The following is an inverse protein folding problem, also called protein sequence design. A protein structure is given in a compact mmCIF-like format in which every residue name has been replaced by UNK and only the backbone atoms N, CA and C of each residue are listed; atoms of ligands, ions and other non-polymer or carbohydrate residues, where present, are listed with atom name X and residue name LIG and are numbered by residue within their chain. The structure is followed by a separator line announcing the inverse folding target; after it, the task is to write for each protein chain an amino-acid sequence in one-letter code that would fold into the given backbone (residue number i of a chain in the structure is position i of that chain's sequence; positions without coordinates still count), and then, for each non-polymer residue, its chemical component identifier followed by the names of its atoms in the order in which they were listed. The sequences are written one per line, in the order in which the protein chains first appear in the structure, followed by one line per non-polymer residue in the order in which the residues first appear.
data_IF_818915369049
#
_entry.id   IF_818915369049
#
_cell.length_a   1.000
_cell.length_b   1.000
_cell.length_c   1.000
_cell.angle_alpha   90.00
_cell.angle_beta   90.00
_cell.angle_gamma   90.00
#
_symmetry.space_group_name_H-M   'P 1'
#
loop_
_entity.id
_entity.type
_entity.pdbx_description
1 polymer ?
#
# COMPACT_ATOMS: atom_id res chain seq x y z
N UNK A 1 1.56 -2.76 20.36
CA UNK A 1 2.91 -2.77 19.57
C UNK A 1 2.33 -1.84 18.26
N UNK A 2 2.81 -0.81 18.17
CA UNK A 2 2.44 0.06 17.28
C UNK A 2 2.82 -0.30 15.33
N UNK A 3 2.35 0.41 14.36
CA UNK A 3 2.55 -0.08 12.74
C UNK A 3 3.99 0.07 12.60
N UNK A 4 4.64 0.92 13.24
CA UNK A 4 6.03 1.07 12.78
C UNK A 4 7.19 -0.40 12.80
N UNK A 5 6.61 -1.04 13.55
CA UNK A 5 7.61 -2.26 13.50
C UNK A 5 6.91 -3.22 12.34
N UNK A 6 6.29 -3.36 12.02
CA UNK A 6 5.38 -3.67 10.12
C UNK A 6 5.85 -3.06 9.17
N UNK A 7 6.20 -1.68 9.50
CA UNK A 7 6.99 -1.24 8.27
C UNK A 7 8.49 -1.50 8.49
N UNK A 8 8.98 -1.81 9.67
CA UNK A 8 10.45 -1.89 9.70
C UNK A 8 10.76 -3.60 9.04
N UNK A 9 9.75 -4.53 9.30
CA UNK A 9 9.95 -5.75 8.86
C UNK A 9 9.60 -5.94 7.48
N UNK A 10 8.83 -5.15 6.79
CA UNK A 10 8.46 -5.30 5.34
C UNK A 10 10.04 -4.54 4.53
N UNK A 11 10.50 -3.28 5.43
CA UNK A 11 11.76 -3.07 4.68
C UNK A 11 12.88 -3.70 5.11
N UNK A 12 12.71 -4.52 5.82
CA UNK A 12 13.89 -5.65 6.06
C UNK A 12 13.39 -6.90 5.16
N UNK A 13 12.24 -7.07 4.81
CA UNK A 13 12.03 -8.10 3.30
C UNK A 13 12.56 -7.47 2.06
N UNK A 14 12.23 -5.70 1.78
CA UNK A 14 12.67 -4.88 0.52
C UNK A 14 14.02 -5.14 0.41
N UNK A 15 14.85 -4.90 1.54
CA UNK A 15 16.31 -4.55 1.59
C UNK A 15 16.46 -6.09 1.36
N UNK A 16 16.18 -7.60 2.06
CA UNK A 16 16.54 -9.00 1.32
C UNK A 16 16.45 -8.81 0.00
N UNK A 17 15.30 -8.63 -0.56
CA UNK A 17 15.21 -9.10 -1.75
C UNK A 17 16.12 -8.43 -2.82
N UNK A 18 16.73 -6.91 -2.50
CA UNK A 18 17.56 -6.18 -3.27
C UNK A 18 18.78 -6.50 -2.98
N UNK A 19 19.48 -6.96 -1.49
CA UNK A 19 20.48 -7.96 -2.02
C UNK A 19 20.59 -9.27 -2.36
N UNK A 20 19.69 -9.85 -2.62
CA UNK A 20 19.29 -11.08 -3.18
C UNK A 20 18.93 -10.97 -5.34
N UNK A 21 18.91 -9.62 -5.65
CA UNK A 21 18.51 -9.26 -7.03
C UNK A 21 17.31 -9.50 -7.03
N UNK A 22 16.19 -9.96 -6.36
CA UNK A 22 15.00 -10.48 -6.18
C UNK A 22 14.34 -8.71 -6.75
N UNK A 23 13.49 -9.06 -7.46
CA UNK A 23 12.54 -7.89 -7.86
C UNK A 23 11.01 -7.71 -6.93
N UNK A 24 11.24 -6.54 -6.32
CA UNK A 24 10.59 -5.66 -5.77
C UNK A 24 9.10 -4.99 -6.56
N UNK A 25 7.71 -5.50 -6.56
CA UNK A 25 7.06 -5.08 -7.44
C UNK A 25 5.76 -3.90 -6.37
N UNK A 26 5.91 -2.70 -7.01
CA UNK A 26 5.11 -1.81 -6.33
C UNK A 26 3.92 -1.28 -6.95
N UNK A 27 2.17 -1.77 -6.57
CA UNK A 27 1.21 -1.61 -6.74
C UNK A 27 0.66 -0.65 -6.44
N UNK A 28 0.27 0.59 -6.97
CA UNK A 28 -0.27 2.03 -6.82
C UNK A 28 -1.54 2.07 -7.12
N UNK A 29 -2.29 2.39 -6.50
CA UNK A 29 -3.86 2.62 -6.74
C UNK A 29 -4.06 3.92 -7.72
N UNK A 30 -3.51 5.42 -6.87
CA UNK A 30 -3.74 6.61 -6.80
C UNK A 30 -2.23 6.87 -7.03
N UNK A 31 -1.86 8.37 -8.15
CA UNK A 31 -1.63 9.21 -8.54
C UNK A 31 -0.21 9.13 -7.61
N UNK A 32 1.12 8.15 -7.99
CA UNK A 32 2.38 9.22 -8.28
C UNK A 32 3.06 7.64 -9.44
N UNK A 33 3.30 8.06 -10.11
CA UNK A 33 4.78 7.26 -11.57
C UNK A 33 5.53 8.12 -10.88
N UNK A 34 6.64 7.15 -9.52
CA UNK A 34 7.72 7.62 -8.70
C UNK A 34 9.29 7.17 -9.73
N UNK A 35 8.77 6.52 -10.69
CA UNK A 35 9.68 6.29 -12.00
C UNK A 35 9.62 7.79 -12.38
N UNK A 36 10.95 8.45 -12.20
CA UNK A 36 11.15 9.31 -12.96
C UNK A 36 11.27 10.51 -11.81
N UNK A 37 10.54 9.80 -10.51
CA UNK A 37 11.01 11.45 -9.54
C UNK A 37 12.56 11.37 -9.02
N UNK A 38 13.11 12.83 -8.77
CA UNK A 38 14.04 12.96 -8.54
C UNK A 38 14.65 12.21 -6.98
N UNK A 39 15.19 11.01 -6.70
CA UNK A 39 15.54 10.59 -5.69
C UNK A 39 15.32 9.20 -5.59
N UNK A 40 14.07 8.71 -5.98
CA UNK A 40 13.89 7.44 -6.74
C UNK A 40 15.37 6.40 -6.56
N UNK A 41 15.36 5.39 -6.00
CA UNK A 41 16.80 4.99 -5.91
C UNK A 41 16.13 3.36 -6.67
N UNK A 42 15.14 3.29 -7.25
CA UNK A 42 14.62 2.16 -8.43
C UNK A 42 14.69 0.86 -7.56
N UNK A 43 14.17 0.76 -6.52
CA UNK A 43 13.98 -0.17 -5.59
C UNK A 43 12.70 -0.65 -5.76
N UNK A 44 11.75 -0.48 -6.74
CA UNK A 44 10.08 -1.32 -7.04
C UNK A 44 10.31 -1.42 -8.94
N UNK A 45 9.98 -1.99 -9.28
CA UNK A 45 9.20 -1.75 -10.83
C UNK A 45 7.89 -1.76 -10.15
N UNK A 46 7.15 -0.29 -10.87
CA UNK A 46 6.00 0.07 -10.35
C UNK A 46 5.02 -0.57 -11.51
N UNK A 47 4.07 -0.41 -11.07
CA UNK A 47 2.45 -0.77 -10.69
C UNK A 47 1.35 0.41 -10.60
N UNK A 48 1.38 1.64 -11.65
CA UNK A 48 0.52 2.45 -11.48
C UNK A 48 -1.19 2.75 -12.30
N UNK A 49 -2.21 1.47 -12.19
CA UNK A 49 -2.89 1.96 -13.58
C UNK A 49 -4.06 2.65 -13.38
N UNK A 50 -4.50 3.35 -11.92
CA UNK A 50 -5.33 3.96 -11.52
C UNK A 50 -6.75 3.16 -11.03
N UNK A 51 -7.91 4.01 -10.21
CA UNK A 51 -8.63 3.04 -9.69
C UNK A 51 -9.31 1.54 -10.43
N UNK A 52 -9.02 1.43 -11.83
CA UNK A 52 -9.97 0.37 -12.49
C UNK A 52 -9.17 -1.14 -13.00
N UNK A 53 -7.92 -0.96 -12.25
CA UNK A 53 -7.32 -2.44 -13.23
C UNK A 53 -6.55 -2.78 -12.11
N UNK A 54 -6.26 -3.89 -11.56
CA UNK A 54 -5.47 -4.67 -10.96
C UNK A 54 -4.33 -5.06 -11.92
N UNK A 55 -2.84 -4.77 -12.07
CA UNK A 55 -1.98 -5.45 -12.81
C UNK A 55 -1.81 -6.72 -12.68
N UNK A 56 -1.93 -7.61 -13.88
CA UNK A 56 -1.77 -8.74 -14.06
C UNK A 56 -0.50 -9.59 -13.97
N UNK A 57 0.36 -9.63 -12.53
CA UNK A 57 1.57 -10.11 -11.98
C UNK A 57 1.75 -11.58 -12.28
N UNK A 58 0.02 -12.26 -13.08
CA UNK A 58 0.51 -14.05 -13.22
C UNK A 58 1.37 -13.91 -14.57
N UNK A 59 2.56 -15.03 -13.97
CA UNK A 59 3.52 -15.15 -14.80
C UNK A 59 5.10 -13.92 -14.57
N UNK A 60 5.18 -12.68 -13.86
CA UNK A 60 6.11 -11.98 -13.34
C UNK A 60 6.58 -12.36 -12.42
N UNK A 61 5.70 -12.62 -11.26
CA UNK A 61 6.30 -12.87 -10.01
C UNK A 61 6.97 -14.23 -9.44
N UNK A 62 7.96 -14.09 -9.23
CA UNK A 62 9.39 -15.08 -9.01
C UNK A 62 9.36 -15.48 -7.28
N UNK A 63 9.48 -16.69 -6.90
CA UNK A 63 9.60 -16.97 -5.64
C UNK A 63 11.11 -16.05 -4.88
N UNK A 64 10.54 -15.81 -4.03
CA UNK A 64 11.29 -14.87 -3.16
C UNK A 64 11.03 -12.83 -3.22
N UNK A 65 10.36 -12.76 -4.83
CA UNK A 65 9.90 -11.61 -4.84
C UNK A 65 9.09 -11.17 -3.96
N UNK A 66 8.89 -9.42 -3.82
CA UNK A 66 8.08 -9.00 -3.00
C UNK A 66 6.94 -8.18 -3.36
N UNK A 67 5.84 -8.22 -3.72
CA UNK A 67 4.56 -7.24 -3.76
C UNK A 67 4.72 -6.44 -2.89
N UNK A 68 4.59 -5.01 -3.56
CA UNK A 68 4.07 -4.15 -2.07
C UNK A 68 2.57 -3.73 -3.11
N UNK A 69 1.60 -3.74 -1.85
CA UNK A 69 0.29 -3.03 -2.94
C UNK A 69 -0.32 -2.14 -1.71
N UNK A 70 -0.39 -0.67 -2.13
CA UNK A 70 -1.13 0.47 -1.47
C UNK A 70 -2.35 0.87 -2.15
N UNK A 71 -3.15 1.17 -1.34
CA UNK A 71 -4.34 1.87 -1.63
C UNK A 71 -5.95 1.89 -1.62
N UNK A 72 -6.71 -0.05 -1.62
CA UNK A 72 -7.41 -0.24 -1.69
C UNK A 72 -8.35 -0.30 -0.73
N UNK A 73 -9.55 -0.24 -0.21
CA UNK A 73 -10.39 -0.30 0.46
C UNK A 73 -10.56 -1.71 0.80
N UNK A 74 -10.28 -2.79 0.19
CA UNK A 74 -10.43 -4.10 0.39
C UNK A 74 -9.39 -4.91 0.08
N UNK A 75 -9.28 -6.57 0.68
CA UNK A 75 -8.33 -7.36 0.23
C UNK A 75 -8.47 -7.93 -0.80
N UNK A 76 -7.18 -7.74 -1.33
CA UNK A 76 -7.04 -8.07 -3.03
C UNK A 76 -6.93 -9.19 -3.58
N UNK A 77 -7.70 -10.63 -3.17
CA UNK A 77 -7.69 -11.71 -3.13
C UNK A 77 -6.87 -12.35 -4.49
N UNK A 78 -7.31 -12.01 -5.48
CA UNK A 78 -6.89 -12.31 -6.67
C UNK A 78 -5.07 -12.02 -7.09
N UNK A 79 -4.78 -10.84 -6.77
CA UNK A 79 -3.10 -10.66 -6.57
C UNK A 79 -2.45 -11.61 -5.10
N UNK A 80 -3.03 -11.27 -3.93
CA UNK A 80 -2.50 -12.40 -3.13
C UNK A 80 -2.86 -13.81 -3.02
N UNK A 81 -3.56 -14.34 -3.83
CA UNK A 81 -3.36 -15.67 -4.69
C UNK A 81 -2.35 -15.68 -5.54
N UNK A 82 -2.14 -15.02 -6.39
CA UNK A 82 -0.86 -14.78 -7.34
C UNK A 82 0.63 -15.00 -6.84
N UNK A 83 0.48 -14.30 -6.01
CA UNK A 83 1.73 -14.17 -5.08
C UNK A 83 2.09 -15.31 -4.51
N UNK A 84 0.83 -15.71 -3.65
CA UNK A 84 1.01 -16.62 -2.90
C UNK A 84 1.40 -17.97 -3.69
N UNK A 85 0.94 -18.29 -4.71
CA UNK A 85 1.34 -19.07 -5.75
C UNK A 85 2.75 -19.16 -6.39
N UNK A 86 3.61 -18.04 -6.25
CA UNK A 86 4.37 -17.96 -6.85
C UNK A 86 5.59 -18.00 -5.50
N UNK A 87 5.13 -18.26 -4.22
CA UNK A 87 6.03 -18.21 -2.87
C UNK A 87 6.43 -16.83 -3.20
N UNK A 88 5.87 -16.16 -3.12
CA UNK A 88 6.78 -14.67 -2.97
C UNK A 88 5.95 -14.22 -1.71
N UNK A 89 6.58 -13.15 -1.36
CA UNK A 89 6.31 -12.30 -0.12
C UNK A 89 5.18 -11.20 -0.29
N UNK A 90 4.24 -10.59 0.18
CA UNK A 90 3.42 -9.44 -0.10
C UNK A 90 2.96 -8.77 1.39
N UNK A 91 3.23 -7.14 0.84
CA UNK A 91 3.00 -6.30 1.89
C UNK A 91 1.96 -5.65 1.52
N UNK A 92 0.36 -5.58 2.07
CA UNK A 92 -0.65 -5.07 1.65
C UNK A 92 -0.80 -4.02 3.13
N UNK A 93 -1.01 -3.05 1.97
CA UNK A 93 -1.13 -1.66 2.82
C UNK A 93 -2.09 -1.00 2.50
N UNK A 94 -3.57 -1.11 3.21
CA UNK A 94 -4.97 -0.35 2.98
C UNK A 94 -5.50 -0.52 4.36
N UNK A 95 -6.63 0.35 4.66
CA UNK A 95 -7.70 0.82 5.20
C UNK A 95 -9.01 -0.26 4.99
N UNK A 96 -9.14 -0.83 6.22
CA UNK A 96 -10.44 -1.45 6.58
C UNK A 96 -11.11 -0.89 7.32
N UNK A 97 -12.75 -0.93 7.05
CA UNK A 97 -13.55 0.26 7.47
C UNK A 97 -14.46 -0.82 8.87
N UNK A 98 -13.80 -1.05 10.06
CA UNK A 98 -14.62 -1.72 11.40
C UNK A 98 -15.84 -0.95 11.90
N UNK A 99 -15.75 0.09 11.42
CA UNK A 99 -17.00 0.91 11.91
C UNK A 99 -17.95 1.69 11.20
N UNK A 100 -18.87 1.93 11.39
CA UNK A 100 -19.72 2.65 10.42
C UNK A 100 -19.56 4.05 10.31
N UNK A 101 -19.45 4.90 9.28
CA UNK A 101 -19.18 6.47 9.13
C UNK A 101 -19.99 7.15 10.65
N UNK A 102 -20.00 7.98 11.04
CA UNK A 102 -20.57 9.12 11.42
C UNK A 102 -22.19 9.13 10.67
N UNK A 103 -23.04 9.63 11.26
CA UNK A 103 -24.34 10.47 10.70
C UNK A 103 -24.81 11.46 11.61
N UNK A 104 -24.92 12.51 10.62
CA UNK A 104 -25.05 12.63 9.01
C UNK A 104 -23.07 12.35 8.53
N UNK A 105 -23.12 12.15 7.16
CA UNK A 105 -21.46 12.55 6.89
C UNK A 105 -21.19 13.60 6.57
N UNK A 106 -20.10 13.38 7.05
CA UNK A 106 -19.49 14.71 7.07
C UNK A 106 -18.55 15.16 5.23
N UNK A 107 -18.92 16.14 4.79
CA UNK A 107 -18.13 16.38 3.54
C UNK A 107 -17.05 15.49 2.58
N UNK A 108 -17.12 14.85 2.03
CA UNK A 108 -16.19 14.38 0.75
C UNK A 108 -16.22 12.81 1.08
N UNK A 109 -16.81 11.86 1.40
CA UNK A 109 -17.14 10.84 1.84
C UNK A 109 -17.52 10.51 0.79
N UNK A 110 -16.26 9.80 -0.18
CA UNK A 110 -17.05 9.52 -1.91
C UNK A 110 -17.53 7.73 -1.71
N UNK A 111 -18.65 7.62 -1.29
CA UNK A 111 -19.06 6.11 -1.15
C UNK A 111 -18.42 4.88 -0.58
N UNK A 112 -18.65 4.86 0.97
CA UNK A 112 -18.10 4.05 1.45
C UNK A 112 -18.42 2.62 0.90
N UNK A 113 -17.90 1.87 1.04
CA UNK A 113 -17.97 0.27 0.96
C UNK A 113 -17.87 -0.02 2.09
N UNK A 114 -18.92 0.44 2.93
CA UNK A 114 -19.10 -0.10 4.25
C UNK A 114 -19.04 -2.05 4.70
N UNK A 115 -17.87 -2.57 4.77
CA UNK A 115 -17.77 -3.60 4.76
C UNK A 115 -17.34 -3.87 6.19
N UNK A 116 -17.77 -4.47 7.14
CA UNK A 116 -17.05 -4.59 8.68
C UNK A 116 -16.42 -5.82 8.52
N UNK A 117 -14.79 -5.53 8.15
CA UNK A 117 -13.84 -6.62 8.54
C UNK A 117 -12.26 -5.83 9.16
N UNK A 118 -11.81 -6.98 9.99
CA UNK A 118 -10.91 -6.30 10.53
C UNK A 118 -9.55 -7.41 9.57
N UNK A 119 -8.49 -7.09 9.85
CA UNK A 119 -6.72 -7.41 9.78
C UNK A 119 -6.70 -9.11 10.11
N UNK A 120 -7.68 -8.96 11.48
CA UNK A 120 -7.06 -10.44 11.63
C UNK A 120 -8.17 -11.42 11.11
N UNK A 121 -9.41 -11.14 10.65
CA UNK A 121 -10.15 -11.74 9.96
C UNK A 121 -9.56 -12.32 8.26
N UNK A 122 -8.64 -11.67 7.53
CA UNK A 122 -8.46 -11.85 6.77
C UNK A 122 -7.12 -13.30 6.85
N UNK A 123 -7.31 -13.73 5.07
CA UNK A 123 -6.02 -14.81 5.31
C UNK A 123 -4.68 -14.36 6.20
N UNK A 124 -3.93 -15.30 7.02
CA UNK A 124 -3.04 -15.55 7.22
C UNK A 124 -1.99 -15.79 7.29
N UNK A 125 -0.54 -15.48 7.10
CA UNK A 125 0.81 -16.32 6.75
C UNK A 125 1.75 -15.52 6.97
N UNK A 126 3.14 -16.43 6.81
CA UNK A 126 4.29 -15.93 7.08
C UNK A 126 4.82 -14.76 5.76
N UNK A 127 4.56 -15.29 4.82
CA UNK A 127 4.85 -14.20 3.99
C UNK A 127 4.30 -12.82 3.69
N UNK A 128 3.29 -12.91 4.47
CA UNK A 128 2.05 -11.35 4.27
C UNK A 128 2.33 -10.47 5.71
N UNK A 129 2.64 -9.28 5.28
CA UNK A 129 2.07 -8.13 6.04
C UNK A 129 0.93 -7.32 5.62
N UNK A 130 0.29 -7.16 7.33
CA UNK A 130 -1.03 -6.10 7.06
C UNK A 130 -0.52 -4.46 7.51
N UNK A 131 -0.24 -3.83 6.91
CA UNK A 131 -0.08 -2.20 7.34
C UNK A 131 -1.72 -1.46 7.27
N UNK A 132 -2.32 -0.81 8.04
CA UNK A 132 -3.44 -0.03 8.61
C UNK A 132 -2.94 0.96 8.59
N UNK A 133 -3.70 1.32 6.68
CA UNK A 133 -3.27 3.10 6.62
C UNK A 133 -3.82 3.91 7.69
N UNK A 134 -4.99 3.76 7.96
CA UNK A 134 -6.06 4.56 9.10
C UNK A 134 -6.12 5.74 8.93
N UNK A 135 -5.71 6.60 8.07
CA UNK A 135 -5.58 7.92 7.72
C UNK A 135 -6.80 7.98 6.58
N UNK A 136 -7.33 6.82 5.72
CA UNK A 136 -7.81 6.59 4.65
C UNK A 136 -8.92 6.20 5.28
N UNK A 137 -9.57 6.18 6.38
CA UNK A 137 -10.36 5.13 6.83
C UNK A 137 -11.94 6.06 5.91
N UNK A 138 -11.90 7.62 6.03
CA UNK A 138 -12.94 8.10 5.64
C UNK A 138 -11.51 9.23 4.57
N UNK A 139 -12.14 8.83 3.15
CA UNK A 139 -11.71 9.96 2.17
C UNK A 139 -12.10 10.93 2.41
N UNK A 140 -11.38 11.84 3.54
CA UNK A 140 -11.47 13.12 3.86
C UNK A 140 -10.82 14.09 3.06
N UNK A 141 -11.98 14.72 2.36
CA UNK A 141 -11.16 15.65 1.31
C UNK A 141 -10.98 16.59 2.55
N UNK A 142 -9.48 17.29 3.03
CA UNK A 142 -8.67 18.00 3.58
C UNK A 142 -8.38 19.49 2.93
N UNK A 143 -9.59 19.81 3.14
CA UNK A 143 -9.38 21.69 2.68
C UNK A 143 -8.53 22.09 3.81
N UNK A 144 -7.27 23.09 3.38
CA UNK A 144 -6.94 23.90 3.72
C UNK A 144 -7.37 25.16 3.73
N UNK A 145 -7.29 25.19 5.03
CA UNK A 145 -8.10 27.03 5.64
C UNK A 145 -7.61 28.47 4.99
N UNK A 146 -7.83 28.80 3.89
CA UNK A 146 -7.54 30.27 3.26
C UNK A 146 -6.54 29.59 2.29
N UNK A 147 -6.52 28.47 1.38
CA UNK A 147 -6.00 28.32 0.14
C UNK A 147 -7.22 27.75 -0.65
N UNK A 148 -7.03 28.22 -2.27
CA UNK A 148 -7.56 28.10 -2.95
C UNK A 148 -7.53 26.34 -4.19
N UNK A 149 -6.42 25.52 -2.87
CA UNK A 149 -6.43 24.23 -3.29
C UNK A 149 -7.86 23.50 -3.53
N UNK A 150 -9.11 22.26 -4.43
CA UNK A 150 -9.37 21.79 -4.36
C UNK A 150 -8.91 20.44 -3.30
N UNK A 151 -10.01 20.50 -2.08
CA UNK A 151 -10.11 19.11 -1.65
C UNK A 151 -9.51 18.20 -2.06
N UNK A 152 -8.32 17.95 -1.70
CA UNK A 152 -7.62 16.34 -2.10
C UNK A 152 -8.25 15.33 -1.21
N UNK A 153 -8.31 14.24 -1.89
CA UNK A 153 -8.67 13.18 -1.11
C UNK A 153 -7.66 12.45 -0.44
N UNK A 154 -8.00 11.99 0.90
CA UNK A 154 -6.83 11.55 2.01
C UNK A 154 -5.66 10.27 1.35
N UNK A 155 -6.76 9.69 0.68
CA UNK A 155 -6.49 8.27 0.12
C UNK A 155 -5.14 8.19 -0.60
N UNK A 156 -5.06 9.50 -1.77
CA UNK A 156 -3.96 9.83 -2.27
C UNK A 156 -2.69 10.41 -1.94
N UNK A 157 -2.83 10.98 -0.95
CA UNK A 157 -1.34 11.41 0.05
C UNK A 157 -1.29 9.86 0.82
N UNK A 158 -1.88 8.97 1.40
CA UNK A 158 -1.67 7.83 2.30
C UNK A 158 -0.64 6.73 0.99
N UNK A 159 -1.20 6.91 -0.26
CA UNK A 159 -0.21 6.00 -0.98
C UNK A 159 1.23 6.58 -0.72
N UNK A 160 1.49 7.76 -1.01
CA UNK A 160 2.92 8.48 -1.51
C UNK A 160 3.43 8.47 -0.22
N UNK A 161 2.54 8.06 0.84
CA UNK A 161 3.60 8.47 2.45
C UNK A 161 4.18 6.94 2.14
N UNK A 162 3.50 5.97 2.30
CA UNK A 162 3.63 4.77 2.54
C UNK A 162 4.58 4.23 1.98
N UNK A 163 4.83 4.90 0.43
CA UNK A 163 5.82 3.64 -0.66
C UNK A 163 7.19 5.11 0.07
N UNK A 164 7.27 6.56 0.05
CA UNK A 164 8.43 6.91 0.38
C UNK A 164 8.97 6.53 1.92
N UNK A 165 8.04 6.21 3.32
CA UNK A 165 8.60 5.69 4.17
C UNK A 165 8.31 4.30 4.17
N UNK A 166 8.46 2.92 2.96
CA UNK A 166 9.00 1.86 2.92
C UNK A 166 10.33 1.94 1.99
N UNK A 167 10.77 3.01 1.23
CA UNK A 167 11.75 3.33 0.46
C UNK A 167 12.94 3.94 1.67
N UNK A 168 12.33 5.11 2.20
CA UNK A 168 13.39 5.90 2.89
C UNK A 168 14.21 4.76 4.21
N UNK A 169 13.43 3.84 4.56
CA UNK A 169 13.71 2.48 5.50
C UNK A 169 14.45 1.58 4.82
N UNK A 170 14.49 0.99 3.51
CA UNK A 170 15.06 -0.04 3.19
C UNK A 170 16.49 0.37 2.35
N UNK A 171 16.14 1.88 2.12
CA UNK A 171 18.06 2.54 1.76
C UNK A 171 18.46 2.79 3.06
N UNK A 172 17.94 3.32 4.10
CA UNK A 172 18.73 3.08 5.93
C UNK A 172 19.40 1.35 5.74
N UNK A 173 18.52 0.78 5.62
CA UNK A 173 18.29 -0.92 5.96
C UNK A 173 19.99 -1.75 5.01
N UNK A 174 19.92 -0.66 3.40
CA UNK A 174 20.84 -1.26 2.44
C UNK A 174 22.50 -0.67 2.59
N UNK A 175 22.13 0.79 2.95
CA UNK A 175 23.24 1.41 3.72
C UNK A 175 24.26 0.93 4.70
N UNK A 176 23.75 -0.20 5.71
CA UNK A 176 24.30 -1.04 6.54
C UNK A 176 24.89 -2.22 6.53
#
# INVERSE_FOLDING_TARGET
DGQRHKFRKAAGWLAEAARKKKTSYALLIHGLDPENLPGDPGLFKVFSEGNAYYPQLDGLVKPDDVALFVGYNWYPRRLAQTVDKSKARQILCFTLVDQAPPKPAIYGEVGELYHPTSFDQLPQGENRIYIDLRFAQYNAVLKIPGFPVPALETSSFAEDVVYWHLVADTVELLAK
#
